data_IF_303455958941
#
_entry.id   IF_303455958941
#
_cell.length_a   1.000
_cell.length_b   1.000
_cell.length_c   1.000
_cell.angle_alpha   90.00
_cell.angle_beta   90.00
_cell.angle_gamma   90.00
#
_symmetry.space_group_name_H-M   'P 1'
#
loop_
_entity.id
_entity.type
_entity.pdbx_description
1 polymer ?
#
# COMPACT_ATOMS: atom_id res chain seq x y z
N UNK A 1 8.05 -7.86 25.22
CA UNK A 1 7.11 -6.79 25.57
C UNK A 1 7.79 -5.62 24.99
N UNK A 2 8.67 -5.07 24.85
CA UNK A 2 9.26 -4.21 23.87
C UNK A 2 8.67 -3.30 23.17
N UNK A 3 8.81 -4.81 21.83
CA UNK A 3 8.29 -4.46 20.50
C UNK A 3 6.70 -3.94 20.34
N UNK A 4 6.22 -4.86 21.51
CA UNK A 4 4.70 -4.48 21.53
C UNK A 4 4.21 -2.85 21.93
N UNK A 5 5.10 -2.39 22.88
CA UNK A 5 4.90 -0.96 23.21
C UNK A 5 5.48 -0.15 22.14
N UNK A 6 6.46 -0.33 21.65
CA UNK A 6 7.06 0.55 20.66
C UNK A 6 6.03 0.68 19.31
N UNK A 7 5.52 0.00 19.14
CA UNK A 7 4.36 -0.75 17.63
C UNK A 7 3.33 0.30 18.24
N UNK A 8 2.51 0.01 19.49
CA UNK A 8 1.42 0.92 19.88
C UNK A 8 1.67 2.42 19.76
N UNK A 9 2.41 2.49 20.53
CA UNK A 9 3.18 4.22 20.17
C UNK A 9 3.70 4.54 19.26
N UNK A 10 4.13 4.10 18.29
CA UNK A 10 3.44 4.74 16.54
C UNK A 10 2.46 4.42 16.46
N UNK A 11 1.36 4.12 16.15
CA UNK A 11 0.22 3.79 16.30
C UNK A 11 -0.54 5.26 16.58
N UNK A 12 -0.60 5.33 17.69
CA UNK A 12 -0.90 6.35 18.76
C UNK A 12 -0.39 7.77 17.68
N UNK A 13 0.69 7.71 17.46
CA UNK A 13 1.60 8.99 16.80
C UNK A 13 0.95 9.34 15.52
N UNK A 14 0.76 8.04 14.81
CA UNK A 14 0.12 8.11 13.37
C UNK A 14 -1.16 8.80 13.38
N UNK A 15 -2.50 8.54 14.70
CA UNK A 15 -3.43 8.94 14.55
C UNK A 15 -3.66 10.21 15.04
N UNK A 16 -2.49 11.05 15.50
CA UNK A 16 -2.46 12.16 15.81
C UNK A 16 -1.41 12.93 14.81
N UNK A 17 -0.95 12.37 13.76
CA UNK A 17 -0.63 12.73 12.35
C UNK A 17 -1.66 13.48 11.51
N UNK A 18 -1.18 15.17 11.47
CA UNK A 18 -1.67 16.18 10.44
C UNK A 18 -1.37 16.55 9.46
N UNK A 19 0.37 16.39 9.47
CA UNK A 19 0.67 17.28 8.48
C UNK A 19 2.26 16.38 8.32
N UNK A 20 2.96 16.72 7.26
CA UNK A 20 4.05 16.15 6.50
C UNK A 20 5.35 16.06 7.67
N UNK A 21 5.40 17.34 8.07
CA UNK A 21 6.44 17.79 8.47
C UNK A 21 6.36 16.04 10.31
N UNK A 22 5.40 16.27 10.80
CA UNK A 22 4.80 15.40 11.58
C UNK A 22 5.25 13.65 10.93
N UNK A 23 4.82 13.40 10.18
CA UNK A 23 5.00 12.13 9.14
C UNK A 23 6.79 11.47 9.14
N UNK A 24 7.24 12.89 8.47
CA UNK A 24 9.06 12.60 8.75
C UNK A 24 9.24 11.64 10.25
N UNK A 25 8.97 12.89 10.81
CA UNK A 25 9.22 12.30 12.44
C UNK A 25 9.12 10.94 12.99
N UNK A 26 8.05 10.57 12.36
CA UNK A 26 7.03 9.33 12.44
C UNK A 26 8.31 8.18 11.92
N UNK A 27 8.26 8.61 10.18
CA UNK A 27 8.82 8.00 9.71
C UNK A 27 10.30 7.11 10.66
N UNK A 28 11.42 8.50 10.78
CA UNK A 28 12.24 8.91 11.77
C UNK A 28 12.44 7.87 12.90
N UNK A 29 11.20 7.53 13.82
CA UNK A 29 11.30 7.02 14.90
C UNK A 29 10.62 5.40 14.59
N UNK A 30 9.98 5.03 13.27
CA UNK A 30 9.58 3.87 12.69
C UNK A 30 11.08 3.12 12.54
N UNK A 31 12.16 3.77 11.96
CA UNK A 31 13.66 3.26 11.40
C UNK A 31 13.63 3.11 12.77
N UNK A 32 14.04 3.92 13.75
CA UNK A 32 15.00 3.90 15.12
C UNK A 32 14.18 2.75 15.74
N UNK A 33 12.78 2.59 15.81
CA UNK A 33 12.29 1.42 16.92
C UNK A 33 12.30 0.02 16.41
N UNK A 34 13.01 -0.07 14.99
CA UNK A 34 13.26 -1.23 13.89
C UNK A 34 11.96 -1.89 13.61
N UNK A 35 10.80 -0.97 13.20
CA UNK A 35 9.46 -0.96 13.29
C UNK A 35 9.01 -0.86 11.59
N UNK A 36 10.05 -1.14 10.70
CA UNK A 36 9.91 -1.06 9.02
C UNK A 36 9.43 -1.76 8.32
N UNK A 37 9.51 -2.93 9.21
CA UNK A 37 8.98 -4.76 9.05
C UNK A 37 7.47 -4.92 9.45
N UNK A 38 7.04 -3.46 10.24
CA UNK A 38 5.69 -4.03 10.93
C UNK A 38 4.07 -4.28 10.45
N UNK A 39 3.54 -4.72 9.90
CA UNK A 39 2.95 -4.63 8.38
C UNK A 39 1.64 -3.72 9.25
N UNK A 40 1.27 -3.92 10.56
CA UNK A 40 0.36 -2.75 11.16
C UNK A 40 0.55 -1.18 11.06
N UNK A 41 2.19 -0.98 11.51
CA UNK A 41 2.41 0.44 11.08
C UNK A 41 2.61 0.79 10.14
N UNK A 42 3.15 0.37 9.08
CA UNK A 42 3.20 0.48 7.44
C UNK A 42 1.79 1.19 6.60
N UNK A 43 0.58 -0.03 7.03
CA UNK A 43 -0.15 0.01 6.40
C UNK A 43 -1.45 1.46 7.11
N UNK A 44 -0.70 1.53 8.42
CA UNK A 44 -1.49 3.04 9.50
C UNK A 44 -0.71 3.88 8.62
N UNK A 45 0.84 4.14 8.31
CA UNK A 45 1.25 4.61 7.63
C UNK A 45 1.02 5.21 6.72
N UNK A 46 1.18 4.28 5.43
CA UNK A 46 0.12 4.80 4.22
C UNK A 46 -0.90 4.91 4.26
N UNK A 47 -2.39 4.88 5.06
CA UNK A 47 -3.61 5.45 4.93
C UNK A 47 -3.23 6.86 5.55
N UNK A 48 -2.39 6.97 6.68
CA UNK A 48 -2.23 8.59 6.59
C UNK A 48 -1.43 9.54 5.69
N UNK A 49 -0.25 8.75 4.82
CA UNK A 49 0.28 9.14 3.91
C UNK A 49 -0.63 9.87 2.93
N UNK A 50 -1.54 8.68 2.54
CA UNK A 50 -3.03 8.94 1.31
C UNK A 50 -3.48 10.42 1.56
N UNK A 51 -4.09 10.33 3.23
CA UNK A 51 -4.83 11.61 3.37
C UNK A 51 -4.04 12.85 3.81
N UNK A 52 -2.72 12.35 3.68
CA UNK A 52 -1.75 14.24 3.74
C UNK A 52 -1.40 14.15 2.09
N UNK A 53 -1.20 13.86 0.80
CA UNK A 53 -1.45 13.82 -0.23
C UNK A 53 0.22 13.42 -0.39
N UNK A 54 0.65 12.63 0.52
CA UNK A 54 2.08 12.10 0.43
C UNK A 54 2.32 10.48 0.42
N UNK A 55 1.68 10.07 -0.52
CA UNK A 55 1.74 8.68 -0.80
C UNK A 55 2.48 8.45 -1.66
N UNK A 56 3.15 8.91 -2.18
CA UNK A 56 4.74 8.57 -3.15
C UNK A 56 6.01 9.04 -2.07
N UNK A 57 5.67 9.47 -0.91
CA UNK A 57 6.89 9.42 0.09
C UNK A 57 6.44 8.44 0.88
N UNK A 58 5.68 7.77 0.93
CA UNK A 58 5.47 6.87 1.92
C UNK A 58 5.98 5.48 1.35
N UNK A 59 5.49 5.51 -0.31
CA UNK A 59 5.69 4.39 -1.00
C UNK A 59 7.22 3.90 -1.47
N UNK A 60 8.02 5.43 -1.64
CA UNK A 60 9.62 5.66 -1.76
C UNK A 60 10.50 4.80 -0.16
N UNK A 61 9.45 4.88 0.75
CA UNK A 61 9.78 4.66 1.86
C UNK A 61 9.77 3.01 2.32
N UNK A 62 8.60 2.80 2.13
CA UNK A 62 7.72 1.55 2.58
C UNK A 62 8.55 -0.07 1.47
N UNK A 63 8.95 -0.02 -0.10
CA UNK A 63 9.31 -0.31 -1.18
C UNK A 63 11.01 0.04 -1.65
N UNK A 64 11.54 0.79 -0.89
CA UNK A 64 13.06 0.78 -1.13
C UNK A 64 13.80 -0.67 -1.59
N UNK A 65 14.41 -0.55 -2.54
CA UNK A 65 15.58 -1.30 -2.73
C UNK A 65 16.32 -2.00 -1.94
N UNK A 66 16.28 -1.28 -0.36
CA UNK A 66 17.66 -1.74 0.11
C UNK A 66 16.76 -2.73 1.30
N UNK A 67 15.40 -2.81 1.42
CA UNK A 67 14.69 -3.58 2.32
C UNK A 67 14.62 -5.08 2.14
N UNK A 68 15.27 -5.95 1.80
CA UNK A 68 15.32 -7.02 1.29
C UNK A 68 14.73 -7.91 2.45
N UNK A 69 13.79 -7.42 3.31
CA UNK A 69 13.85 -8.20 4.41
C UNK A 69 12.08 -8.06 4.43
N UNK A 70 11.42 -7.52 3.46
CA UNK A 70 9.80 -6.69 3.42
C UNK A 70 8.85 -8.22 2.97
N UNK A 71 8.31 -9.02 4.30
CA UNK A 71 6.91 -9.62 3.85
C UNK A 71 5.81 -8.22 3.63
N UNK A 72 5.69 -8.49 2.31
CA UNK A 72 4.41 -7.38 1.99
C UNK A 72 3.11 -8.28 2.04
N UNK A 73 2.30 -7.53 2.95
CA UNK A 73 0.92 -8.16 2.70
C UNK A 73 -0.19 -7.82 2.10
N UNK A 74 -1.05 -8.68 1.08
CA UNK A 74 -1.99 -7.67 0.62
C UNK A 74 -2.76 -6.79 1.17
N UNK A 75 -2.94 -6.75 2.45
CA UNK A 75 -3.66 -5.48 3.32
C UNK A 75 -2.69 -3.96 2.85
N UNK A 76 -1.32 -4.41 2.61
CA UNK A 76 -0.86 -3.01 2.67
C UNK A 76 -0.55 -2.76 0.93
N UNK A 77 -0.42 -3.99 0.06
CA UNK A 77 -0.75 -3.56 -1.64
C UNK A 77 -2.21 -2.53 -1.73
N UNK A 78 -3.19 -3.71 -1.37
CA UNK A 78 -4.59 -3.10 -1.33
C UNK A 78 -4.56 -1.51 -1.06
N UNK A 79 -3.62 -0.97 0.39
CA UNK A 79 -3.86 0.05 0.61
C UNK A 79 -2.97 1.28 -0.04
N UNK A 80 -2.28 0.56 -0.92
CA UNK A 80 -1.49 1.74 -2.14
C UNK A 80 -2.25 1.74 -3.09
N UNK A 81 -2.51 0.37 -3.52
CA UNK A 81 -3.48 0.48 -4.70
C UNK A 81 -4.45 1.21 -4.79
N UNK A 82 -4.84 1.35 -3.77
CA UNK A 82 -6.54 2.28 -3.45
C UNK A 82 -6.19 3.52 -3.16
N UNK A 83 -4.92 4.27 -3.06
CA UNK A 83 -4.85 5.64 -2.92
C UNK A 83 -4.25 5.98 -3.68
N UNK A 84 -3.73 5.37 -5.05
CA UNK A 84 -3.24 5.92 -6.46
C UNK A 84 -4.42 5.72 -7.61
N UNK A 85 -5.12 4.75 -6.76
CA UNK A 85 -6.67 4.34 -8.01
C UNK A 85 -7.67 5.17 -7.21
N UNK A 86 -7.44 6.21 -6.44
CA UNK A 86 -8.41 7.41 -5.91
C UNK A 86 -8.34 8.80 -6.38
N UNK A 87 -6.49 8.78 -6.65
CA UNK A 87 -6.10 10.15 -7.00
C UNK A 87 -5.94 10.06 -8.40
N UNK A 88 -6.82 11.46 -9.19
CA UNK A 88 -7.37 11.55 -10.77
C UNK A 88 -6.25 11.14 -11.59
N UNK A 89 -4.32 11.51 -11.52
CA UNK A 89 -3.48 11.61 -12.13
C UNK A 89 -2.36 10.19 -11.93
N UNK A 90 -2.70 9.48 -11.24
CA UNK A 90 -1.93 8.46 -10.30
C UNK A 90 -2.55 6.57 -10.87
N UNK A 91 -3.86 6.39 -12.01
CA UNK A 91 -4.26 5.51 -12.18
C UNK A 91 -3.65 4.38 -12.73
N UNK A 92 -1.99 4.81 -13.28
CA UNK A 92 -1.11 4.13 -14.07
C UNK A 92 -0.14 3.16 -12.78
N UNK A 93 0.24 4.34 -11.73
CA UNK A 93 0.47 4.09 -10.88
C UNK A 93 0.05 3.08 -10.06
N UNK A 94 -1.40 3.03 -9.54
CA UNK A 94 -2.00 1.97 -9.33
C UNK A 94 -1.81 0.62 -9.86
N UNK A 95 -1.69 0.65 -10.95
CA UNK A 95 -1.39 -0.57 -11.81
C UNK A 95 -0.18 -0.98 -11.89
N UNK A 96 0.93 -0.27 -11.77
CA UNK A 96 2.31 -0.63 -11.25
C UNK A 96 2.31 -1.45 -9.79
N UNK A 97 1.82 -0.33 -8.79
CA UNK A 97 1.45 -1.85 -7.54
C UNK A 97 0.62 -3.06 -7.86
N UNK A 98 -0.28 -2.83 -8.58
CA UNK A 98 -1.25 -4.44 -8.95
C UNK A 98 -0.15 -5.36 -9.54
N UNK A 99 1.03 -5.09 -10.23
CA UNK A 99 1.86 -5.80 -10.83
C UNK A 99 3.27 -5.76 -10.10
N UNK A 100 3.29 -5.49 -9.27
CA UNK A 100 4.49 -5.26 -8.16
C UNK A 100 3.97 -6.29 -7.05
N UNK A 101 2.72 -6.37 -6.53
CA UNK A 101 2.20 -7.25 -5.85
C UNK A 101 1.77 -8.76 -6.41
N UNK A 102 1.86 -8.87 -7.66
CA UNK A 102 1.76 -10.07 -8.85
C UNK A 102 3.03 -10.59 -8.66
N UNK A 103 4.36 -9.65 -8.54
CA UNK A 103 5.81 -10.06 -8.91
C UNK A 103 6.26 -10.69 -7.36
N UNK A 104 5.62 -9.93 -6.11
CA UNK A 104 6.28 -10.49 -5.10
C UNK A 104 5.25 -11.61 -4.44
N UNK A 105 4.28 -12.23 -5.62
CA UNK A 105 3.64 -13.67 -5.19
C UNK A 105 2.73 -13.40 -4.19
N UNK A 106 2.28 -12.09 -4.00
CA UNK A 106 0.75 -11.42 -2.80
C UNK A 106 -0.08 -11.37 -3.86
N UNK A 107 -0.89 -12.78 -3.56
CA UNK A 107 -2.14 -13.05 -4.42
C UNK A 107 -3.23 -11.67 -3.85
N UNK A 108 -3.72 -10.81 -5.13
CA UNK A 108 -5.16 -10.27 -4.90
C UNK A 108 -6.02 -11.27 -4.52
N UNK A 109 -7.07 -9.93 -4.04
CA UNK A 109 -8.52 -10.55 -3.01
C UNK A 109 -9.49 -9.66 -3.80
N UNK A 110 -10.79 -9.95 -3.30
CA UNK A 110 -11.97 -9.33 -3.74
C UNK A 110 -11.88 -7.67 -3.29
N UNK A 111 -10.72 -7.34 -2.50
CA UNK A 111 -10.48 -6.15 -2.13
C UNK A 111 -10.04 -5.22 -3.21
N UNK A 112 -9.44 -6.26 -3.65
CA UNK A 112 -7.91 -5.68 -4.49
C UNK A 112 -8.89 -5.06 -5.84
N UNK A 113 -9.45 -5.55 -6.46
CA UNK A 113 -9.78 -5.96 -7.62
C UNK A 113 -10.43 -4.83 -8.11
N UNK A 114 -11.59 -3.79 -6.82
CA UNK A 114 -12.23 -2.81 -7.42
C UNK A 114 -11.43 -1.56 -7.57
N UNK A 115 -10.20 -1.73 -6.71
CA UNK A 115 -9.18 -0.22 -7.43
C UNK A 115 -8.28 -0.36 -8.62
N UNK A 116 -8.57 -1.74 -8.78
CA UNK A 116 -7.95 -2.28 -10.61
C UNK A 116 -8.57 -1.85 -11.52
N UNK A 117 -9.77 -2.40 -11.01
CA UNK A 117 -10.95 -2.09 -12.73
C UNK A 117 -10.75 -0.31 -12.40
N UNK A 118 -11.23 0.51 -11.37
CA UNK A 118 -11.15 1.79 -11.35
C UNK A 118 -9.75 2.23 -11.56
N UNK A 119 -8.51 1.75 -11.51
CA UNK A 119 -7.36 2.22 -12.18
C UNK A 119 -7.34 2.24 -13.86
N UNK A 120 -7.91 1.11 -14.66
CA UNK A 120 -7.99 0.93 -15.63
C UNK A 120 -9.01 1.32 -16.38
N UNK A 121 -10.01 1.27 -15.52
CA UNK A 121 -11.27 2.38 -16.29
C UNK A 121 -10.95 3.92 -16.53
N UNK A 122 -9.79 4.67 -15.56
CA UNK A 122 -9.46 5.84 -15.63
C UNK A 122 -8.33 5.89 -16.28
N UNK A 123 -7.60 5.04 -16.83
CA UNK A 123 -6.48 4.72 -18.12
C UNK A 123 -7.11 4.65 -19.17
N UNK A 124 -8.46 4.42 -19.40
CA UNK A 124 -8.82 4.07 -20.53
C UNK A 124 -8.31 2.61 -21.36
N UNK A 125 -7.79 1.98 -20.71
CA UNK A 125 -7.03 0.76 -20.94
C UNK A 125 -8.04 -0.62 -20.95
N UNK A 126 -8.77 -0.92 -21.94
CA UNK A 126 -9.80 -2.12 -21.99
C UNK A 126 -8.91 -3.41 -22.43
N UNK A 127 -7.73 -3.43 -22.49
CA UNK A 127 -7.62 -4.92 -22.78
C UNK A 127 -6.53 -5.42 -21.28
N UNK A 128 -6.15 -4.52 -20.81
CA UNK A 128 -5.56 -4.43 -19.31
C UNK A 128 -6.58 -4.83 -18.55
N UNK A 129 -7.86 -4.24 -18.58
CA UNK A 129 -9.03 -4.16 -17.72
C UNK A 129 -9.63 -6.28 -18.32
N UNK A 130 -9.61 -6.71 -19.64
CA UNK A 130 -9.96 -8.07 -19.02
C UNK A 130 -9.02 -8.79 -18.90
N UNK A 131 -7.67 -8.87 -19.19
CA UNK A 131 -6.40 -9.53 -18.39
C UNK A 131 -7.37 -9.56 -16.72
N UNK A 132 -6.93 -8.25 -16.06
CA UNK A 132 -7.45 -8.51 -14.79
C UNK A 132 -9.00 -9.30 -14.42
N UNK A 133 -9.94 -9.04 -15.48
CA UNK A 133 -10.94 -9.75 -15.10
C UNK A 133 -10.87 -11.68 -15.65
N UNK A 134 -10.27 -11.75 -16.30
CA UNK A 134 -9.82 -13.03 -16.68
C UNK A 134 -9.10 -14.19 -15.76
N UNK A 135 -7.77 -12.91 -14.66
CA UNK A 135 -7.36 -13.38 -13.79
C UNK A 135 -8.26 -13.42 -12.29
N UNK A 136 -8.77 -12.47 -11.97
CA UNK A 136 -9.79 -12.49 -11.24
C UNK A 136 -10.74 -14.09 -11.11
N UNK A 137 -11.21 -13.94 -12.45
CA UNK A 137 -12.38 -15.58 -12.94
C UNK A 137 -11.77 -16.76 -12.28
N UNK A 138 -9.91 -17.05 -12.43
CA UNK A 138 -9.30 -17.92 -12.20
C UNK A 138 -9.22 -18.10 -10.36
N UNK A 139 -9.75 -17.36 -9.44
CA UNK A 139 -9.46 -16.99 -8.36
C UNK A 139 -10.86 -17.58 -7.83
N UNK A 140 -11.89 -17.03 -8.48
CA UNK A 140 -13.30 -17.50 -8.16
C UNK A 140 -13.98 -18.41 -8.24
N UNK A 141 -13.54 -19.45 -8.54
CA UNK A 141 -13.73 -21.03 -9.40
C UNK A 141 -12.96 -21.53 -8.42
N UNK A 142 -12.14 -21.65 -7.63
CA UNK A 142 -11.08 -22.23 -6.59
C UNK A 142 -11.96 -22.21 -5.15
N UNK A 143 -13.14 -21.89 -4.99
CA UNK A 143 -13.65 -21.64 -3.71
C UNK A 143 -15.58 -21.96 -3.99
#
# INVERSE_FOLDING_TARGET
MYKRAAEQNCLALLQLCNSLFKLTQIHAKILKLGLQNNPLVLTKFTSISSDLSAIDYACSFIFSPESELHCYDTFLFNSVIKAYAETIHSKTTAICYYKEMLSHGVEPNNYTYPFVFKACAGIGDLNLGKMVHGSGFETWVLW
#
